data_IF_730914575470
#
_entry.id   IF_730914575470
#
_cell.length_a   1.000
_cell.length_b   1.000
_cell.length_c   1.000
_cell.angle_alpha   90.00
_cell.angle_beta   90.00
_cell.angle_gamma   90.00
#
_symmetry.space_group_name_H-M   'P 1'
#
loop_
_entity.id
_entity.type
_entity.pdbx_description
1 polymer ?
#
# COMPACT_ATOMS: atom_id res chain seq x y z
N UNK A 1 -14.71 8.03 39.59
CA UNK A 1 -13.93 7.75 39.43
C UNK A 1 -12.74 6.75 38.51
N UNK A 2 -11.86 7.14 37.41
CA UNK A 2 -11.67 6.23 36.33
C UNK A 2 -9.97 6.19 37.19
N UNK A 3 -9.93 6.90 37.42
CA UNK A 3 -8.28 7.00 37.92
C UNK A 3 -7.96 6.15 39.27
N UNK A 4 -8.83 5.11 40.36
CA UNK A 4 -8.79 4.73 41.05
C UNK A 4 -8.76 3.07 40.56
N UNK A 5 -9.37 3.06 39.26
CA UNK A 5 -9.54 1.89 38.78
C UNK A 5 -8.31 1.38 37.43
N UNK A 6 -7.55 2.33 37.57
CA UNK A 6 -5.64 2.03 36.40
C UNK A 6 -4.90 2.07 37.23
N UNK A 7 -4.13 0.65 37.30
CA UNK A 7 -3.47 0.04 37.56
C UNK A 7 -2.14 0.33 36.89
N UNK A 8 -1.03 1.34 37.42
CA UNK A 8 0.19 1.04 36.45
C UNK A 8 0.90 -0.06 35.89
N UNK A 9 1.19 -0.07 34.97
CA UNK A 9 1.74 -1.29 34.20
C UNK A 9 3.44 -1.58 34.38
N UNK A 10 4.26 -1.96 34.79
CA UNK A 10 5.77 -2.23 34.70
C UNK A 10 6.62 -3.45 34.28
N UNK A 11 7.27 -3.33 33.19
CA UNK A 11 7.91 -4.51 32.84
C UNK A 11 9.39 -5.05 32.88
N UNK A 12 9.67 -5.44 32.74
CA UNK A 12 11.63 -5.34 32.59
C UNK A 12 12.36 -4.72 31.83
N UNK A 13 12.83 -3.55 32.17
CA UNK A 13 13.75 -2.38 31.23
C UNK A 13 14.89 -3.69 30.24
N UNK A 14 14.85 -2.98 29.47
CA UNK A 14 16.70 -3.42 28.63
C UNK A 14 17.26 -2.38 28.90
N UNK A 15 18.63 -3.02 29.15
CA UNK A 15 19.61 -1.68 28.99
C UNK A 15 20.06 -1.83 27.29
N UNK A 16 19.83 -0.14 27.04
CA UNK A 16 19.89 -0.03 25.94
C UNK A 16 21.54 0.01 25.32
N UNK A 17 22.23 0.33 26.32
CA UNK A 17 23.64 0.00 25.82
C UNK A 17 24.28 -1.65 25.46
N UNK A 18 23.01 -2.25 25.56
CA UNK A 18 23.88 -3.89 25.80
C UNK A 18 23.65 -3.89 24.33
N UNK A 19 22.85 -3.37 23.01
CA UNK A 19 22.79 -3.86 21.73
C UNK A 19 22.60 -2.28 21.41
N UNK A 20 22.81 -1.91 20.01
CA UNK A 20 22.72 -1.22 19.18
C UNK A 20 21.24 -1.06 18.64
N UNK A 21 20.68 -2.04 18.54
CA UNK A 21 19.12 -2.69 18.09
C UNK A 21 18.18 -3.06 19.66
N UNK A 22 18.39 -2.81 20.94
CA UNK A 22 18.02 -2.75 22.18
C UNK A 22 16.44 -1.83 21.90
N UNK A 23 15.32 -2.45 22.14
CA UNK A 23 14.40 -2.56 22.21
C UNK A 23 13.74 -0.95 22.91
N UNK A 24 12.96 -0.31 22.10
CA UNK A 24 12.34 0.53 23.17
C UNK A 24 11.73 0.41 24.56
N UNK A 25 11.39 -0.38 24.80
CA UNK A 25 11.08 -0.86 26.37
C UNK A 25 12.79 -0.92 27.30
N UNK A 26 13.14 0.22 27.31
CA UNK A 26 14.32 0.67 28.34
C UNK A 26 14.20 1.65 29.71
N UNK A 27 12.95 1.72 29.90
CA UNK A 27 11.85 1.94 30.63
C UNK A 27 10.95 0.77 31.45
N UNK A 28 10.64 1.03 32.61
CA UNK A 28 9.65 -0.09 33.38
C UNK A 28 8.16 -0.03 32.44
N UNK A 29 7.85 1.49 32.26
CA UNK A 29 6.58 1.75 31.50
C UNK A 29 6.41 0.77 30.16
N UNK A 30 7.37 1.39 29.32
CA UNK A 30 7.52 1.02 28.05
C UNK A 30 7.32 -0.47 28.11
N UNK A 31 8.11 -0.89 28.84
CA UNK A 31 8.30 -2.61 29.26
C UNK A 31 7.29 -2.77 29.43
N UNK A 32 6.44 -2.52 30.45
CA UNK A 32 5.10 -2.59 30.66
C UNK A 32 3.93 -3.14 29.90
N UNK A 33 4.15 -2.16 28.33
CA UNK A 33 3.49 -2.27 27.38
C UNK A 33 3.78 -3.61 26.44
N UNK A 34 2.76 -4.95 26.82
CA UNK A 34 3.08 -6.01 26.47
C UNK A 34 2.12 -6.44 25.25
N UNK A 35 2.11 -6.57 24.26
CA UNK A 35 0.95 -7.07 23.60
C UNK A 35 0.52 -8.84 23.39
N UNK A 36 -1.06 -8.46 23.30
CA UNK A 36 -1.90 -9.62 23.70
C UNK A 36 -1.02 -11.38 23.11
N UNK A 37 -0.49 -12.10 23.86
CA UNK A 37 -0.08 -13.33 23.40
C UNK A 37 -0.93 -13.88 22.20
N UNK A 38 0.19 -14.21 21.40
CA UNK A 38 -0.20 -14.85 20.19
C UNK A 38 -0.88 -16.19 20.35
N UNK A 39 -2.10 -16.67 19.20
CA UNK A 39 -2.97 -17.57 19.44
C UNK A 39 -2.85 -18.46 18.68
N UNK A 40 -3.19 -19.73 18.13
CA UNK A 40 -3.33 -20.37 17.63
C UNK A 40 -5.05 -21.35 17.67
N UNK A 41 -5.91 -21.28 17.02
CA UNK A 41 -7.11 -21.58 16.94
C UNK A 41 -7.38 -23.02 15.65
N UNK A 42 -8.50 -23.50 16.04
CA UNK A 42 -9.27 -24.23 15.22
C UNK A 42 -8.21 -25.68 14.66
N UNK A 43 -8.44 -26.19 13.45
CA UNK A 43 -7.76 -27.95 13.10
C UNK A 43 -7.71 -28.06 11.86
N UNK A 44 -6.87 -28.62 11.22
CA UNK A 44 -6.43 -28.55 9.30
C UNK A 44 -5.37 -28.43 8.90
N UNK A 45 -4.62 -28.32 8.08
CA UNK A 45 -3.41 -28.18 7.57
C UNK A 45 -2.92 -27.20 6.59
N UNK A 46 -3.97 -25.86 6.99
CA UNK A 46 -3.97 -24.62 5.81
C UNK A 46 -4.06 -23.85 7.21
N UNK A 47 -2.66 -22.47 7.37
CA UNK A 47 -2.89 -21.86 7.96
C UNK A 47 -3.72 -20.21 7.49
N UNK A 48 -4.91 -20.07 8.75
CA UNK A 48 -5.66 -19.15 7.90
C UNK A 48 -4.87 -17.37 8.99
N UNK A 49 -4.83 -16.45 8.24
CA UNK A 49 -4.22 -15.65 8.60
C UNK A 49 -4.96 -14.08 8.17
N UNK A 50 -5.59 -13.46 8.99
CA UNK A 50 -5.96 -12.45 9.40
C UNK A 50 -5.02 -10.79 8.59
N UNK A 51 -5.60 -10.33 7.37
CA UNK A 51 -4.33 -8.82 6.86
C UNK A 51 -4.55 -7.72 8.28
N UNK A 52 -5.70 -7.56 9.26
CA UNK A 52 -5.58 -6.95 9.66
C UNK A 52 -4.52 -6.53 11.15
N UNK A 53 -3.67 -7.82 11.31
CA UNK A 53 -2.74 -8.38 11.77
C UNK A 53 -1.21 -7.62 11.03
N UNK A 54 -0.58 -6.99 11.16
CA UNK A 54 0.66 -6.53 10.51
C UNK A 54 1.64 -7.94 10.91
N UNK A 55 1.47 -7.94 11.70
CA UNK A 55 2.73 -9.48 11.59
C UNK A 55 2.31 -10.58 11.08
N UNK A 56 0.77 -10.84 10.94
CA UNK A 56 0.42 -11.91 9.69
C UNK A 56 1.66 -11.69 8.63
N UNK A 57 1.60 -10.66 8.35
CA UNK A 57 2.68 -10.73 7.09
C UNK A 57 4.44 -10.75 7.35
N UNK A 58 4.93 -10.89 8.35
CA UNK A 58 6.14 -11.36 9.31
C UNK A 58 6.16 -13.18 9.00
N UNK A 59 4.74 -13.76 9.68
CA UNK A 59 4.66 -15.02 9.74
C UNK A 59 4.58 -15.84 8.22
N UNK A 60 3.85 -14.97 7.00
CA UNK A 60 3.83 -15.34 5.71
C UNK A 60 4.60 -15.94 5.55
N UNK A 61 5.70 -14.52 5.10
CA UNK A 61 7.00 -14.37 4.81
C UNK A 61 8.20 -15.26 4.98
N UNK A 62 7.60 -15.73 6.39
CA UNK A 62 8.85 -16.99 7.51
C UNK A 62 8.04 -17.91 6.46
N UNK A 63 7.21 -18.16 6.64
CA UNK A 63 6.08 -19.73 5.78
C UNK A 63 6.72 -19.86 4.33
N UNK A 64 6.61 -18.51 3.64
CA UNK A 64 6.74 -18.38 2.13
C UNK A 64 8.52 -18.95 2.24
N UNK A 65 9.72 -18.04 2.50
CA UNK A 65 10.71 -18.59 2.73
C UNK A 65 11.38 -20.33 3.13
N UNK A 66 10.46 -21.02 4.09
CA UNK A 66 10.40 -22.36 3.97
C UNK A 66 9.75 -22.89 2.80
N UNK A 67 9.11 -22.51 1.86
CA UNK A 67 8.73 -23.32 0.74
C UNK A 67 7.22 -23.26 1.05
N UNK A 68 6.54 -23.14 1.64
CA UNK A 68 5.08 -23.24 1.79
C UNK A 68 4.49 -22.47 0.59
N UNK A 69 3.44 -22.32 0.53
CA UNK A 69 2.52 -21.81 -0.74
C UNK A 69 1.34 -20.79 -0.45
N UNK A 70 1.67 -19.92 -1.14
CA UNK A 70 0.38 -18.82 -0.20
C UNK A 70 -1.16 -18.21 -1.70
N UNK A 71 -1.85 -18.89 -1.17
CA UNK A 71 -3.22 -18.38 -1.56
C UNK A 71 -4.31 -16.73 -1.07
N UNK A 72 -4.93 -16.62 -1.29
CA UNK A 72 -5.90 -15.43 -0.95
C UNK A 72 -7.28 -16.01 -0.91
N UNK A 73 -7.84 -16.06 -0.17
CA UNK A 73 -9.51 -16.45 0.25
C UNK A 73 -10.02 -14.58 0.20
N UNK A 74 -11.32 -14.87 -0.97
CA UNK A 74 -11.95 -13.08 -0.68
C UNK A 74 -12.73 -13.54 0.32
N UNK A 75 -13.19 -11.99 0.84
CA UNK A 75 -14.38 -11.74 1.59
C UNK A 75 -15.45 -12.39 1.10
N UNK A 76 -16.30 -12.96 2.37
CA UNK A 76 -17.29 -13.27 2.32
C UNK A 76 -18.16 -13.07 3.33
N UNK A 77 -19.32 -13.33 3.59
CA UNK A 77 -20.18 -12.49 4.66
C UNK A 77 -20.06 -13.28 6.26
N UNK A 78 -19.18 -12.07 6.59
CA UNK A 78 -18.86 -12.04 8.44
C UNK A 78 -17.97 -12.61 8.29
N UNK A 79 -17.11 -12.05 7.06
CA UNK A 79 -15.25 -12.74 7.45
C UNK A 79 -14.64 -11.91 6.18
N UNK A 80 -13.77 -10.94 6.44
CA UNK A 80 -13.14 -9.98 5.44
C UNK A 80 -12.00 -11.08 4.68
N UNK A 81 -11.57 -10.80 3.83
CA UNK A 81 -10.41 -11.41 2.91
C UNK A 81 -9.51 -11.81 3.71
N UNK A 82 -8.78 -13.29 3.67
CA UNK A 82 -7.95 -13.92 4.11
C UNK A 82 -6.32 -14.35 3.91
N UNK A 83 -5.52 -14.27 4.12
CA UNK A 83 -4.13 -15.21 3.41
C UNK A 83 -4.35 -16.47 3.76
N UNK A 84 -4.07 -17.13 3.32
CA UNK A 84 -4.06 -18.31 3.71
C UNK A 84 -2.94 -19.42 3.05
N UNK A 85 -2.28 -20.17 3.87
CA UNK A 85 -0.44 -20.54 3.85
C UNK A 85 -1.06 -22.15 3.96
N UNK A 86 -0.21 -23.14 2.54
CA UNK A 86 -0.03 -24.02 2.52
C UNK A 86 0.73 -24.89 2.72
N UNK A 87 1.23 -25.80 3.64
CA UNK A 87 2.31 -26.56 3.55
C UNK A 87 3.48 -25.91 4.70
N UNK A 88 3.08 -25.10 5.10
CA UNK A 88 3.70 -24.63 6.86
C UNK A 88 4.47 -25.86 7.50
N UNK A 89 5.23 -26.05 8.27
CA UNK A 89 5.85 -26.72 9.65
C UNK A 89 5.05 -26.32 10.48
N UNK A 90 3.95 -27.46 11.39
CA UNK A 90 3.11 -26.37 12.29
C UNK A 90 3.84 -26.62 13.50
N UNK A 91 5.52 -27.04 13.90
CA UNK A 91 5.57 -26.94 14.84
C UNK A 91 6.61 -25.25 14.71
N UNK A 92 6.89 -24.80 13.90
CA UNK A 92 7.53 -23.77 13.35
C UNK A 92 6.41 -22.21 13.34
N UNK A 93 5.13 -22.90 12.40
CA UNK A 93 4.05 -22.11 12.32
C UNK A 93 3.93 -21.79 14.07
N UNK A 94 3.76 -22.69 14.68
CA UNK A 94 3.33 -22.34 16.83
C UNK A 94 4.29 -21.35 17.05
N UNK A 95 5.51 -21.89 16.70
CA UNK A 95 6.75 -20.86 17.44
C UNK A 95 6.48 -18.97 16.83
N UNK A 96 6.10 -19.09 15.71
CA UNK A 96 6.02 -18.09 14.83
C UNK A 96 4.70 -17.12 15.50
N UNK A 97 3.98 -17.59 15.42
CA UNK A 97 2.38 -17.06 16.46
C UNK A 97 3.22 -16.58 17.59
N UNK A 98 3.77 -17.76 18.70
CA UNK A 98 3.88 -16.84 19.81
C UNK A 98 5.12 -15.99 19.68
N UNK A 99 5.94 -15.79 18.59
CA UNK A 99 7.16 -15.36 18.65
C UNK A 99 6.62 -14.18 18.12
N UNK A 100 5.36 -13.42 16.97
CA UNK A 100 5.14 -12.25 16.19
C UNK A 100 3.68 -11.96 16.75
N UNK A 101 3.18 -12.03 17.76
CA UNK A 101 1.94 -12.25 18.44
C UNK A 101 1.00 -12.27 17.76
N UNK A 102 0.78 -12.95 16.82
CA UNK A 102 -0.40 -13.14 15.78
C UNK A 102 -1.48 -13.77 16.18
N UNK A 103 -2.39 -13.73 15.55
CA UNK A 103 -4.24 -14.81 15.63
C UNK A 103 -4.19 -15.43 14.82
N UNK A 104 -3.97 -16.42 14.67
CA UNK A 104 -4.16 -17.15 13.16
C UNK A 104 -4.76 -18.35 13.58
N UNK A 105 -5.49 -19.15 12.89
CA UNK A 105 -6.67 -20.52 12.67
C UNK A 105 -5.98 -21.43 11.84
N UNK A 106 -6.53 -22.35 12.40
CA UNK A 106 -5.94 -23.96 11.54
C UNK A 106 -7.64 -24.00 10.85
N UNK A 107 -7.44 -24.11 9.34
CA UNK A 107 -8.63 -24.73 9.05
C UNK A 107 -8.33 -26.23 7.71
N UNK A 108 -9.05 -26.82 7.55
CA UNK A 108 -9.00 -28.05 6.69
C UNK A 108 -9.43 -27.42 5.21
N UNK A 109 -8.47 -27.97 4.12
CA UNK A 109 -8.98 -27.60 2.49
C UNK A 109 -10.22 -27.13 1.86
N UNK A 110 -11.29 -28.27 2.41
CA UNK A 110 -12.47 -27.74 2.06
C UNK A 110 -13.19 -26.49 2.78
N UNK A 111 -12.72 -26.00 3.39
CA UNK A 111 -13.21 -24.97 4.11
C UNK A 111 -12.80 -23.45 3.20
N UNK A 112 -11.46 -23.96 2.64
CA UNK A 112 -11.20 -22.54 1.41
C UNK A 112 -11.52 -22.94 0.17
N UNK A 113 -12.35 -23.25 -0.16
CA UNK A 113 -12.87 -23.68 -1.63
C UNK A 113 -12.80 -22.36 -2.54
N UNK A 114 -12.71 -21.33 -2.32
CA UNK A 114 -12.57 -20.29 -2.93
C UNK A 114 -11.19 -19.26 -3.45
N UNK A 115 -9.80 -19.68 -2.68
CA UNK A 115 -8.58 -19.19 -2.22
C UNK A 115 -8.20 -19.85 -3.36
N UNK A 116 -7.31 -18.67 -4.25
CA UNK A 116 -6.52 -19.34 -5.23
C UNK A 116 -5.08 -18.68 -5.13
N UNK A 117 -4.32 -18.87 -5.75
CA UNK A 117 -2.53 -18.79 -5.52
C UNK A 117 -2.27 -17.47 -5.81
N UNK A 118 -1.40 -17.29 -4.97
CA UNK A 118 -0.62 -15.33 -4.79
C UNK A 118 0.37 -15.64 -5.25
N UNK A 119 0.91 -14.47 -6.43
CA UNK A 119 2.08 -14.13 -6.56
C UNK A 119 2.94 -14.11 -5.87
N UNK A 120 4.31 -14.29 -5.86
CA UNK A 120 5.70 -13.97 -5.55
C UNK A 120 6.66 -13.43 -6.24
N UNK A 121 6.48 -12.88 -7.29
CA UNK A 121 7.59 -12.52 -7.75
C UNK A 121 7.33 -10.87 -7.75
N UNK A 122 8.69 -10.10 -7.16
CA UNK A 122 8.09 -8.48 -7.13
C UNK A 122 8.92 -7.79 -7.13
N UNK A 123 8.97 -6.47 -7.82
CA UNK A 123 9.52 -5.59 -7.88
C UNK A 123 9.56 -4.25 -7.40
N UNK A 124 10.63 -3.48 -6.62
CA UNK A 124 10.48 -2.02 -6.00
C UNK A 124 11.32 -1.51 -7.45
N UNK A 125 10.87 -0.25 -7.71
CA UNK A 125 11.34 0.70 -8.43
C UNK A 125 12.04 1.81 -7.97
N UNK A 126 13.49 1.89 -8.26
CA UNK A 126 14.11 3.02 -7.85
C UNK A 126 14.42 3.72 -9.05
N UNK A 127 13.82 4.60 -8.84
CA UNK A 127 14.25 5.44 -10.19
C UNK A 127 15.61 6.21 -10.02
N UNK A 128 16.06 6.47 -9.41
CA UNK A 128 17.65 7.41 -8.69
C UNK A 128 17.95 6.96 -7.50
N UNK A 129 19.31 7.34 -7.32
CA UNK A 129 19.57 7.31 -5.60
C UNK A 129 19.20 8.33 -4.90
N UNK A 130 18.99 8.16 -3.65
CA UNK A 130 18.63 9.12 -2.65
C UNK A 130 17.09 9.81 -2.26
N UNK A 131 16.11 8.81 -3.25
CA UNK A 131 14.98 8.54 -3.07
C UNK A 131 14.24 8.26 -1.15
N UNK A 132 13.95 8.89 -0.49
CA UNK A 132 13.32 8.86 0.26
C UNK A 132 12.42 8.37 0.84
N UNK A 133 11.30 8.03 -0.48
CA UNK A 133 10.07 7.54 0.35
C UNK A 133 10.80 6.25 0.14
N UNK A 134 11.20 5.62 -1.74
CA UNK A 134 11.51 4.60 -1.84
C UNK A 134 12.62 3.78 -0.18
N UNK A 135 13.38 4.32 0.00
CA UNK A 135 14.02 3.78 1.02
C UNK A 135 13.53 3.39 2.00
N UNK A 136 11.83 4.22 2.90
CA UNK A 136 11.38 3.91 4.06
C UNK A 136 10.37 2.38 3.54
N UNK A 137 10.26 2.49 1.86
CA UNK A 137 9.49 1.56 1.77
C UNK A 137 10.25 0.11 1.37
N UNK A 138 11.82 -0.06 1.10
CA UNK A 138 12.65 -0.95 1.62
C UNK A 138 12.37 -1.29 2.97
N UNK A 139 12.84 -0.39 3.99
CA UNK A 139 13.07 -0.33 5.29
C UNK A 139 11.70 -1.19 5.68
N UNK A 140 10.36 -1.22 5.23
CA UNK A 140 8.93 -1.18 5.59
C UNK A 140 9.49 -2.76 4.79
N UNK A 141 9.31 -3.22 3.44
CA UNK A 141 9.85 -4.46 3.74
C UNK A 141 10.22 -5.65 4.19
N UNK A 142 11.65 -4.97 4.06
CA UNK A 142 13.08 -5.88 4.70
C UNK A 142 12.48 -6.43 6.51
N UNK A 143 12.19 -4.88 7.16
CA UNK A 143 11.23 -5.49 8.66
C UNK A 143 10.16 -6.17 8.57
N UNK A 144 9.21 -6.77 7.83
CA UNK A 144 8.66 -7.55 7.08
C UNK A 144 9.04 -9.12 6.45
N UNK A 145 9.94 -9.09 6.23
CA UNK A 145 10.86 -10.45 5.63
C UNK A 145 10.42 -10.56 4.50
N UNK A 146 9.55 -9.21 3.53
CA UNK A 146 9.22 -9.78 2.37
C UNK A 146 10.55 -9.70 1.12
N UNK A 147 10.42 -10.43 0.24
CA UNK A 147 11.55 -11.03 -0.65
C UNK A 147 10.71 -10.01 -2.04
N UNK A 148 11.72 -9.03 -2.51
CA UNK A 148 11.82 -8.50 -3.72
C UNK A 148 12.97 -8.05 -4.63
N UNK A 149 13.01 -7.68 -6.02
CA UNK A 149 13.89 -7.15 -6.41
C UNK A 149 13.72 -5.64 -6.28
N UNK A 150 14.93 -5.00 -6.32
CA UNK A 150 15.35 -3.83 -6.70
C UNK A 150 15.54 -3.89 -8.40
N UNK A 151 14.31 -2.80 -8.75
CA UNK A 151 14.92 -2.86 -10.38
C UNK A 151 15.10 -0.76 -10.71
N UNK A 152 16.03 -1.11 -11.41
CA UNK A 152 16.48 0.52 -11.90
C UNK A 152 15.57 0.92 -13.38
N UNK A 153 16.05 2.21 -14.00
CA UNK A 153 16.10 2.78 -15.12
C UNK A 153 16.84 1.65 -16.43
N UNK A 154 17.73 0.75 -16.09
CA UNK A 154 18.69 0.04 -16.69
C UNK A 154 17.83 -1.37 -17.05
N UNK A 155 16.99 -1.92 -16.00
CA UNK A 155 16.29 -2.75 -16.15
C UNK A 155 15.15 -2.43 -16.67
N UNK A 156 14.15 -1.01 -16.52
CA UNK A 156 13.38 -0.78 -17.52
C UNK A 156 13.27 -1.08 -19.18
N UNK A 157 15.14 -0.47 -19.36
CA UNK A 157 15.52 -0.90 -20.72
C UNK A 157 15.95 -2.35 -21.36
N UNK A 158 16.05 -3.08 -20.27
CA UNK A 158 16.22 -4.40 -20.53
C UNK A 158 15.04 -5.00 -20.75
N UNK A 159 13.88 -4.42 -20.49
CA UNK A 159 12.20 -4.59 -20.99
C UNK A 159 12.04 -6.34 -20.27
N UNK A 160 10.73 -6.73 -20.55
CA UNK A 160 10.48 -7.98 -20.31
C UNK A 160 10.11 -8.11 -19.26
N UNK A 161 10.00 -7.17 -18.35
CA UNK A 161 9.53 -7.14 -16.96
C UNK A 161 8.87 -8.04 -16.40
N UNK A 162 7.53 -8.44 -17.54
CA UNK A 162 6.21 -9.82 -17.25
C UNK A 162 7.04 -11.16 -17.01
N UNK A 163 8.23 -11.46 -17.58
CA UNK A 163 9.18 -13.05 -17.59
C UNK A 163 9.49 -12.91 -16.31
N UNK A 164 9.57 -12.31 -15.41
CA UNK A 164 10.37 -11.86 -14.11
C UNK A 164 9.48 -11.14 -12.78
N UNK A 165 8.56 -10.64 -13.15
CA UNK A 165 8.13 -10.30 -12.02
C UNK A 165 6.14 -10.04 -12.60
N UNK A 166 5.24 -10.32 -11.28
CA UNK A 166 4.16 -10.25 -11.44
C UNK A 166 3.47 -8.80 -10.81
N UNK A 167 4.15 -8.25 -9.51
CA UNK A 167 3.88 -7.02 -9.27
C UNK A 167 5.04 -6.28 -9.37
N UNK A 168 5.03 -4.63 -9.76
CA UNK A 168 5.94 -3.96 -9.72
C UNK A 168 5.29 -2.35 -8.66
N UNK A 169 6.31 -1.96 -7.38
CA UNK A 169 5.88 -1.68 -6.82
C UNK A 169 6.69 0.09 -7.22
N UNK A 170 5.97 1.21 -7.21
CA UNK A 170 6.57 2.54 -7.36
C UNK A 170 5.94 3.04 -6.12
N UNK A 171 6.96 3.62 -5.42
CA UNK A 171 6.83 4.59 -4.16
C UNK A 171 6.41 5.95 -4.47
N UNK A 172 6.45 6.65 -3.67
CA UNK A 172 6.05 8.87 -4.19
C UNK A 172 6.99 9.40 -4.98
N UNK A 173 7.30 8.68 -6.49
CA UNK A 173 8.54 9.06 -7.11
C UNK A 173 7.99 9.41 -8.34
N UNK A 174 8.64 10.10 -9.61
CA UNK A 174 8.24 10.22 -10.67
C UNK A 174 9.08 8.55 -11.50
N UNK A 175 8.06 8.12 -12.65
CA UNK A 175 8.79 7.08 -13.25
C UNK A 175 9.45 7.41 -13.85
N UNK A 176 9.79 8.82 -14.77
CA UNK A 176 11.14 9.25 -15.87
C UNK A 176 12.54 9.04 -14.93
N UNK A 177 13.01 8.37 -13.78
CA UNK A 177 14.30 8.88 -13.42
C UNK A 177 14.78 10.10 -13.13
N UNK A 178 14.50 10.73 -13.36
CA UNK A 178 14.90 12.62 -13.40
C UNK A 178 14.47 12.98 -11.38
N UNK A 179 15.62 12.70 -10.48
CA UNK A 179 15.98 13.07 -9.53
C UNK A 179 15.58 14.43 -9.22
N UNK A 180 14.49 14.86 -8.98
CA UNK A 180 13.75 15.93 -8.29
C UNK A 180 12.87 15.72 -6.97
N UNK A 181 13.76 14.44 -6.39
CA UNK A 181 13.31 15.09 -4.90
C UNK A 181 13.07 15.50 -4.20
N UNK A 182 11.56 16.21 -4.06
CA UNK A 182 10.74 16.96 -2.50
C UNK A 182 11.71 18.47 -2.70
N UNK A 183 11.57 19.29 -3.68
CA UNK A 183 11.10 20.95 -3.02
C UNK A 183 9.54 20.87 -3.68
N UNK A 184 8.52 21.60 -3.46
CA UNK A 184 7.46 22.21 -3.52
C UNK A 184 8.43 23.94 -3.47
N UNK A 185 7.77 24.76 -4.13
CA UNK A 185 7.69 26.08 -4.14
C UNK A 185 9.61 26.69 -4.34
N UNK A 186 10.18 27.05 -6.16
CA UNK A 186 11.41 27.55 -6.15
C UNK A 186 11.54 28.64 -7.65
N UNK A 187 10.65 29.57 -7.49
CA UNK A 187 10.69 30.11 -9.12
C UNK A 187 12.17 30.04 -9.97
N UNK A 188 11.59 29.57 -10.96
CA UNK A 188 12.85 29.46 -12.00
C UNK A 188 13.67 30.54 -12.32
N UNK A 189 15.08 30.79 -11.41
CA UNK A 189 16.21 31.69 -12.47
C UNK A 189 15.95 31.66 -13.68
N UNK A 190 16.93 32.72 -14.29
CA UNK A 190 16.83 32.32 -15.90
C UNK A 190 17.44 31.58 -16.42
N UNK A 191 17.55 30.30 -17.08
CA UNK A 191 17.95 29.23 -17.35
C UNK A 191 18.06 28.97 -18.75
N UNK A 192 19.11 29.07 -19.64
CA UNK A 192 19.40 29.02 -20.73
C UNK A 192 18.48 27.62 -21.19
N UNK A 193 18.21 27.45 -22.70
CA UNK A 193 17.81 26.41 -23.01
C UNK A 193 18.68 25.01 -22.96
N UNK A 194 18.20 24.64 -21.71
CA UNK A 194 18.62 22.94 -21.55
C UNK A 194 17.94 22.24 -22.12
N UNK A 195 19.15 21.42 -23.48
CA UNK A 195 18.38 20.54 -24.25
C UNK A 195 17.81 18.86 -23.51
N UNK A 196 16.76 18.76 -23.40
CA UNK A 196 16.07 17.67 -22.80
C UNK A 196 15.46 16.70 -23.55
N UNK A 197 15.66 16.41 -25.22
CA UNK A 197 15.69 15.82 -26.01
C UNK A 197 16.03 14.33 -25.57
N UNK A 198 17.39 14.26 -24.87
CA UNK A 198 17.73 12.74 -24.52
C UNK A 198 16.90 12.14 -23.12
N UNK A 199 16.22 13.25 -22.30
CA UNK A 199 15.74 13.12 -21.28
C UNK A 199 14.45 12.55 -21.73
N UNK A 200 13.87 13.23 -22.26
CA UNK A 200 12.66 12.55 -22.84
C UNK A 200 12.03 11.54 -23.74
N UNK A 201 13.10 11.18 -24.70
CA UNK A 201 13.69 9.42 -25.32
C UNK A 201 13.36 8.81 -23.92
N UNK A 202 14.68 8.72 -22.85
CA UNK A 202 14.74 7.97 -21.99
C UNK A 202 13.66 7.86 -21.24
N UNK A 203 12.82 8.97 -20.67
CA UNK A 203 11.46 8.54 -19.91
C UNK A 203 10.32 8.06 -20.81
N UNK A 204 10.31 8.09 -22.17
CA UNK A 204 9.10 7.07 -22.74
C UNK A 204 9.41 6.22 -22.88
N UNK A 205 10.81 5.76 -23.10
CA UNK A 205 11.40 4.22 -22.74
C UNK A 205 10.79 3.63 -21.66
N UNK A 206 10.80 3.99 -20.71
CA UNK A 206 10.99 3.52 -19.44
C UNK A 206 9.43 3.60 -18.85
N UNK A 207 8.55 4.86 -19.38
CA UNK A 207 7.08 4.71 -19.26
C UNK A 207 6.49 3.65 -20.23
N UNK A 208 6.84 2.90 -21.75
CA UNK A 208 6.54 2.02 -22.40
C UNK A 208 6.82 0.04 -21.70
N UNK A 209 7.91 0.78 -20.99
CA UNK A 209 8.32 -0.93 -20.14
C UNK A 209 7.35 -0.85 -19.02
N UNK A 210 6.63 -0.43 -18.21
CA UNK A 210 5.69 0.00 -17.43
C UNK A 210 4.08 -0.20 -18.20
N UNK A 211 4.21 0.16 -19.12
CA UNK A 211 2.46 0.20 -20.15
C UNK A 211 2.70 -1.41 -20.67
N UNK A 212 3.63 -1.63 -21.05
CA UNK A 212 3.71 -3.05 -21.60
C UNK A 212 3.45 -4.19 -20.72
N UNK A 213 4.46 -3.88 -19.38
CA UNK A 213 4.33 -4.43 -18.23
C UNK A 213 2.76 -5.19 -17.87
N UNK A 214 2.43 -3.77 -17.36
CA UNK A 214 0.80 -3.99 -17.24
C UNK A 214 -0.03 -4.48 -18.31
N UNK A 215 0.29 -4.44 -19.27
CA UNK A 215 -0.67 -4.50 -20.51
C UNK A 215 -0.61 -6.38 -20.86
N UNK A 216 0.86 -6.65 -20.41
CA UNK A 216 0.76 -8.14 -20.19
C UNK A 216 0.50 -9.07 -19.28
N UNK A 217 -0.42 -8.19 -18.17
CA UNK A 217 -0.89 -9.33 -17.03
C UNK A 217 -0.21 -8.58 -15.83
N UNK A 218 0.50 -7.90 -15.83
CA UNK A 218 1.32 -7.73 -14.38
C UNK A 218 0.51 -6.32 -13.77
N UNK A 219 0.53 -6.33 -13.03
CA UNK A 219 -0.40 -5.31 -11.23
C UNK A 219 1.01 -4.27 -11.34
N UNK A 220 0.82 -2.63 -11.66
CA UNK A 220 1.49 -1.80 -11.20
C UNK A 220 0.96 -1.08 -10.01
N UNK A 221 1.68 -1.02 -9.19
CA UNK A 221 1.16 -0.31 -7.54
C UNK A 221 2.17 0.74 -7.23
N UNK A 222 1.59 1.92 -7.19
CA UNK A 222 1.68 3.14 -7.05
C UNK A 222 1.32 3.88 -5.97
N UNK A 223 1.88 5.05 -5.42
CA UNK A 223 1.30 5.72 -4.28
C UNK A 223 1.97 7.60 -4.22
N UNK A 224 0.43 7.96 -4.10
CA UNK A 224 1.17 9.26 -4.01
C UNK A 224 1.61 9.96 -4.95
N UNK A 225 3.22 10.76 -5.02
CA UNK A 225 3.53 11.38 -6.79
C UNK A 225 3.91 10.39 -7.34
N UNK A 226 4.23 8.55 -7.14
CA UNK A 226 3.83 8.17 -8.21
C UNK A 226 2.66 7.14 -8.73
N UNK A 227 1.64 7.38 -7.71
CA UNK A 227 0.15 7.71 -8.51
C UNK A 227 -0.14 8.16 -9.51
N UNK A 228 0.15 9.59 -9.21
CA UNK A 228 0.37 10.56 -10.34
C UNK A 228 1.21 10.55 -11.59
N UNK A 229 2.06 9.71 -11.66
CA UNK A 229 3.32 9.52 -12.34
C UNK A 229 2.43 8.68 -13.42
N UNK A 230 2.32 7.40 -12.77
CA UNK A 230 1.60 6.16 -13.24
C UNK A 230 -0.08 6.64 -14.34
N UNK A 231 -0.86 6.98 -13.26
CA UNK A 231 -1.65 7.59 -13.98
C UNK A 231 -1.63 8.69 -15.00
N UNK A 232 -0.71 9.36 -15.01
CA UNK A 232 -0.42 10.66 -16.39
C UNK A 232 0.61 9.53 -17.53
N UNK A 233 1.58 8.71 -17.33
CA UNK A 233 2.04 8.16 -18.02
C UNK A 233 1.83 7.01 -19.00
N UNK A 234 0.35 6.45 -17.85
CA UNK A 234 -0.05 5.39 -18.55
C UNK A 234 -1.27 5.69 -19.54
N UNK A 235 -1.65 7.21 -19.39
CA UNK A 235 -2.90 7.60 -19.68
C UNK A 235 -4.20 6.84 -19.29
N UNK A 236 -4.15 6.35 -18.10
CA UNK A 236 -5.12 6.17 -17.63
C UNK A 236 -6.44 7.34 -17.74
N UNK A 237 -7.71 6.30 -17.79
CA UNK A 237 -9.12 7.22 -17.41
C UNK A 237 -9.34 8.15 -16.17
N UNK A 238 -8.39 8.56 -15.27
CA UNK A 238 -8.82 8.87 -14.25
C UNK A 238 -7.99 10.75 -14.30
N UNK A 239 -8.40 11.22 -13.33
CA UNK A 239 -8.10 13.24 -13.20
C UNK A 239 -7.69 13.27 -11.98
N UNK A 240 -6.39 13.75 -11.29
CA UNK A 240 -5.94 14.38 -10.36
C UNK A 240 -6.94 15.93 -10.14
N UNK A 241 -7.90 16.24 -9.80
CA UNK A 241 -8.67 16.76 -9.35
C UNK A 241 -8.13 18.32 -8.66
N UNK A 242 -7.22 18.23 -7.85
CA UNK A 242 -6.19 18.91 -7.42
C UNK A 242 -5.14 19.49 -8.15
N UNK A 243 -4.79 19.09 -8.87
CA UNK A 243 -3.71 19.14 -9.89
C UNK A 243 -4.07 20.80 -10.43
N UNK A 244 -2.89 21.96 -10.07
CA UNK A 244 -3.19 23.15 -10.66
C UNK A 244 -3.88 24.42 -9.87
N UNK A 245 -4.47 23.58 -8.92
CA UNK A 245 -4.98 24.57 -7.93
C UNK A 245 -3.94 25.54 -7.21
N UNK A 246 -4.24 26.48 -6.76
CA UNK A 246 -3.42 27.12 -5.85
C UNK A 246 -3.39 27.11 -4.78
N UNK A 247 -2.16 27.35 -3.73
CA UNK A 247 -2.64 26.76 -2.58
C UNK A 247 -3.09 27.33 -1.62
N UNK A 248 -3.62 28.80 -1.84
CA UNK A 248 -5.10 28.97 -1.14
C UNK A 248 -6.27 28.69 -1.32
N UNK A 249 -6.68 27.78 -2.19
CA UNK A 249 -7.83 27.23 -2.90
C UNK A 249 -7.83 25.92 -2.55
N UNK A 250 -6.45 25.27 -2.38
CA UNK A 250 -6.45 24.00 -1.83
C UNK A 250 -5.15 23.17 -1.16
N UNK A 251 -4.75 23.03 0.24
CA UNK A 251 -3.66 23.09 0.90
C UNK A 251 -4.09 21.51 2.34
N UNK A 252 -3.39 20.41 1.92
CA UNK A 252 -3.33 19.80 3.35
C UNK A 252 -1.99 19.81 3.56
N UNK A 253 -0.91 20.42 3.84
CA UNK A 253 0.34 19.59 4.04
C UNK A 253 0.79 18.75 4.54
N UNK A 254 0.99 18.00 5.73
CA UNK A 254 1.31 16.87 6.05
C UNK A 254 -0.12 16.68 7.17
N UNK A 255 -0.36 15.98 6.77
CA UNK A 255 -2.08 15.73 7.57
C UNK A 255 -2.54 14.32 7.84
N UNK A 256 -3.64 14.10 8.31
CA UNK A 256 -4.43 13.10 8.88
C UNK A 256 -5.75 13.10 7.98
N UNK A 257 -6.02 12.03 7.04
CA UNK A 257 -7.60 12.12 6.66
C UNK A 257 -8.44 10.83 7.05
N UNK A 258 -9.84 11.57 7.21
CA UNK A 258 -10.31 9.98 7.00
C UNK A 258 -10.79 9.72 5.64
N UNK A 259 -10.43 8.54 5.38
CA UNK A 259 -11.21 7.62 3.98
C UNK A 259 -12.42 6.69 4.49
N UNK A 260 -13.08 6.09 3.57
CA UNK A 260 -13.87 5.46 3.53
C UNK A 260 -13.26 4.17 2.69
N UNK A 261 -13.18 2.73 3.12
CA UNK A 261 -12.45 1.86 2.56
C UNK A 261 -13.42 0.77 1.91
N UNK A 262 -13.25 0.55 0.80
CA UNK A 262 -13.94 -0.99 0.08
C UNK A 262 -13.13 -1.67 0.78
N UNK A 263 -13.64 -2.62 1.99
CA UNK A 263 -12.83 -4.09 2.64
C UNK A 263 -12.88 -5.46 1.84
N UNK A 264 -13.67 -5.22 0.99
CA UNK A 264 -13.81 -6.49 0.25
C UNK A 264 -12.78 -6.46 -0.77
N UNK A 265 -11.89 -5.64 -1.17
CA UNK A 265 -11.09 -5.85 -2.51
C UNK A 265 -9.52 -6.10 -1.85
N UNK A 266 -9.21 -7.43 -2.46
CA UNK A 266 -7.98 -7.46 -1.71
C UNK A 266 -6.82 -6.58 -0.88
N UNK A 267 -6.59 -5.87 -2.10
CA UNK A 267 -5.41 -4.94 -1.70
C UNK A 267 -6.33 -3.55 -0.19
N UNK A 268 -7.43 -3.97 -0.11
CA UNK A 268 -7.98 -3.40 1.62
C UNK A 268 -8.24 -4.41 2.36
N UNK A 269 -7.93 -5.49 2.21
CA UNK A 269 -8.36 -7.01 2.85
C UNK A 269 -7.69 -6.19 4.59
N UNK A 270 -8.78 -6.58 5.73
CA UNK A 270 -8.11 -5.93 7.04
C UNK A 270 -7.80 -4.64 7.39
N UNK A 271 -7.98 -3.54 6.34
CA UNK A 271 -8.35 -2.02 6.65
C UNK A 271 -9.86 -2.07 7.63
N UNK A 272 -10.13 -1.34 8.27
CA UNK A 272 -11.91 -1.03 8.74
C UNK A 272 -12.04 0.04 7.90
N UNK A 273 -13.45 -0.15 7.48
CA UNK A 273 -14.52 0.78 6.82
C UNK A 273 -14.43 1.88 7.02
N UNK A 274 -13.68 2.22 8.03
CA UNK A 274 -13.37 4.02 7.77
C UNK A 274 -11.97 4.30 8.74
N UNK A 275 -11.29 4.68 8.12
CA UNK A 275 -10.01 4.34 8.05
C UNK A 275 -8.69 6.01 8.40
N UNK A 276 -8.32 6.33 8.88
CA UNK A 276 -7.04 7.47 8.63
C UNK A 276 -6.29 7.60 7.82
N UNK A 277 -5.45 8.19 6.98
CA UNK A 277 -4.92 7.66 6.18
C UNK A 277 -3.93 9.37 5.82
N UNK A 278 -2.32 9.27 5.96
CA UNK A 278 -1.56 10.34 6.07
C UNK A 278 -1.22 10.29 4.58
N UNK A 279 -1.58 11.85 4.32
CA UNK A 279 -1.33 12.58 2.95
C UNK A 279 -0.61 14.09 3.16
N UNK A 280 0.43 13.72 2.01
CA UNK A 280 1.19 14.56 1.92
C UNK A 280 1.44 15.33 0.39
N UNK A 281 1.39 16.36 0.57
CA UNK A 281 1.04 16.95 -1.38
C UNK A 281 -0.06 15.28 -2.25
N UNK A 282 -0.74 14.91 -1.72
CA UNK A 282 -1.29 13.87 -2.36
C UNK A 282 -2.43 14.17 -3.37
N UNK A 283 -2.88 13.65 -4.28
CA UNK A 283 -3.53 13.48 -5.51
C UNK A 283 -4.80 13.26 -4.67
N UNK A 284 -6.17 13.75 -5.41
CA UNK A 284 -7.35 13.31 -5.41
C UNK A 284 -7.90 13.29 -6.93
N UNK A 285 -8.23 11.97 -6.66
CA UNK A 285 -8.53 11.30 -8.21
C UNK A 285 -10.57 11.68 -8.34
N UNK A 286 -10.91 11.59 -9.41
CA UNK A 286 -12.06 11.23 -9.80
C UNK A 286 -11.97 10.46 -11.42
N UNK A 287 -12.86 9.80 -11.62
CA UNK A 287 -12.53 8.65 -12.66
C UNK A 287 -12.96 9.64 -14.31
N UNK A 288 -12.76 9.31 -15.22
CA UNK A 288 -12.86 10.15 -16.69
C UNK A 288 -14.03 8.50 -17.57
N UNK A 289 -14.25 8.86 -18.56
CA UNK A 289 -15.01 7.98 -19.69
C UNK A 289 -13.85 7.07 -20.15
N UNK A 290 -14.68 5.90 -20.13
CA UNK A 290 -13.45 4.74 -20.51
C UNK A 290 -13.16 3.92 -19.34
N UNK A 291 -13.36 4.50 -17.92
CA UNK A 291 -12.96 3.86 -16.44
C UNK A 291 -13.03 2.49 -16.97
N UNK A 292 -12.37 1.39 -16.28
CA UNK A 292 -12.72 0.02 -16.25
C UNK A 292 -11.73 -0.12 -14.86
N UNK A 293 -12.63 -0.76 -14.02
CA UNK A 293 -11.99 -0.87 -12.54
C UNK A 293 -12.94 -0.66 -11.50
N UNK A 294 -12.66 -0.03 -10.21
CA UNK A 294 -12.94 -0.05 -8.75
C UNK A 294 -12.45 0.89 -8.32
N UNK A 295 -13.20 1.84 -7.42
CA UNK A 295 -12.60 3.02 -6.31
C UNK A 295 -12.91 2.10 -5.38
N UNK A 296 -11.25 1.93 -4.30
CA UNK A 296 -11.14 1.01 -3.28
C UNK A 296 -10.87 1.42 -2.32
N UNK A 297 -10.92 3.05 -1.89
CA UNK A 297 -11.44 3.94 -0.92
C UNK A 297 -11.76 5.45 -1.71
N UNK A 298 -12.16 6.46 -0.81
CA UNK A 298 -12.82 7.53 -1.30
C UNK A 298 -12.82 8.38 0.28
N UNK A 299 -12.94 9.43 -0.22
CA UNK A 299 -12.87 10.38 1.13
C UNK A 299 -14.39 10.71 1.48
N UNK A 300 -14.97 10.70 2.78
CA UNK A 300 -16.26 10.82 3.02
C UNK A 300 -17.02 11.88 2.39
N UNK A 301 -18.46 11.64 1.87
CA UNK A 301 -19.38 12.76 0.83
C UNK A 301 -19.51 14.05 1.97
N UNK A 302 -19.72 14.08 3.06
CA UNK A 302 -20.37 14.87 4.22
C UNK A 302 -19.44 14.83 5.38
N UNK A 303 -19.26 16.00 6.26
CA UNK A 303 -18.48 15.52 7.62
C UNK A 303 -17.56 16.42 7.38
N UNK A 304 -16.59 16.41 8.30
CA UNK A 304 -14.99 16.60 8.76
C UNK A 304 -14.43 15.35 8.03
N UNK A 305 -13.73 15.53 6.93
CA UNK A 305 -12.50 14.67 6.26
C UNK A 305 -11.25 15.06 7.30
N UNK A 306 -10.75 15.71 7.49
CA UNK A 306 -9.59 16.27 8.62
C UNK A 306 -10.00 15.63 9.77
N UNK A 307 -8.42 14.81 10.03
CA UNK A 307 -8.88 14.17 11.36
C UNK A 307 -7.33 14.67 12.33
N UNK A 308 -6.37 15.33 11.95
CA UNK A 308 -5.26 15.89 12.14
C UNK A 308 -4.45 16.60 10.96
N UNK A 309 -4.18 18.05 11.72
CA UNK A 309 -3.61 18.78 10.58
C UNK A 309 -4.24 20.07 10.38
N UNK A 310 -3.80 19.97 8.85
CA UNK A 310 -4.41 20.92 8.04
C UNK A 310 -5.32 20.88 6.70
N UNK A 311 -6.56 21.57 6.40
CA UNK A 311 -7.12 20.91 5.56
C UNK A 311 -7.88 22.66 4.75
N UNK A 312 -7.50 23.01 3.92
CA UNK A 312 -8.16 23.84 3.02
C UNK A 312 -8.37 23.58 1.82
N UNK A 313 -9.74 23.88 1.55
CA UNK A 313 -10.28 23.16 0.09
C UNK A 313 -10.74 21.91 0.53
N UNK A 314 -11.61 21.56 1.34
CA UNK A 314 -12.06 20.21 1.72
C UNK A 314 -13.32 19.79 0.48
N UNK A 315 -14.04 20.98 -0.22
CA UNK A 315 -15.03 20.33 -1.17
C UNK A 315 -14.25 20.04 -2.21
N UNK A 316 -12.65 19.98 -2.73
CA UNK A 316 -12.07 19.07 -3.46
C UNK A 316 -11.51 17.67 -3.21
N UNK A 317 -12.17 17.25 -2.10
CA UNK A 317 -12.29 15.64 -1.67
C UNK A 317 -13.29 15.40 -1.62
N UNK A 318 -14.37 16.08 -1.01
CA UNK A 318 -15.55 15.40 -0.67
C UNK A 318 -16.10 14.41 -1.98
N UNK A 319 -16.26 13.04 -1.39
CA UNK A 319 -16.65 12.00 -2.18
C UNK A 319 -15.84 11.34 -2.97
N UNK A 320 -14.33 12.03 -3.41
CA UNK A 320 -13.49 11.69 -4.01
C UNK A 320 -12.78 10.65 -3.84
N UNK A 321 -12.14 9.75 -5.00
CA UNK A 321 -11.42 8.68 -4.82
C UNK A 321 -9.99 9.17 -4.36
N UNK A 322 -9.61 8.19 -3.00
CA UNK A 322 -8.46 7.97 -2.30
C UNK A 322 -7.72 6.70 -2.82
N UNK A 323 -7.88 5.83 -3.29
CA UNK A 323 -7.48 4.76 -4.26
C UNK A 323 -7.99 4.29 -5.18
N UNK A 324 -7.71 3.97 -5.89
CA UNK A 324 -8.41 3.21 -6.99
C UNK A 324 -7.84 1.68 -8.05
N UNK A 325 -8.39 0.56 -8.08
CA UNK A 325 -7.76 -0.41 -8.98
C UNK A 325 -8.44 -0.47 -10.68
N UNK A 326 -7.50 -0.15 -11.34
CA UNK A 326 -7.97 0.44 -12.77
C UNK A 326 -6.82 -0.66 -13.60
N UNK A 327 -8.30 -1.36 -14.39
CA UNK A 327 -7.85 -2.27 -15.57
C UNK A 327 -6.69 -1.85 -16.39
N UNK A 328 -5.90 -2.09 -17.24
CA UNK A 328 -5.53 -1.54 -18.06
C UNK A 328 -5.00 -3.00 -18.96
N UNK A 329 -5.60 -3.05 -20.26
CA UNK A 329 -5.63 -4.41 -21.07
C UNK A 329 -6.04 -5.43 -20.45
N UNK A 330 -4.93 -6.27 -20.11
CA UNK A 330 -4.99 -7.79 -19.26
C UNK A 330 -4.49 -7.54 -17.79
N UNK A 331 -3.95 -6.40 -17.11
CA UNK A 331 -3.44 -6.07 -16.26
C UNK A 331 -4.23 -5.41 -15.08
N UNK A 332 -3.19 -4.84 -14.19
CA UNK A 332 -4.10 -3.76 -12.75
C UNK A 332 -2.78 -2.45 -12.74
N UNK A 333 -3.77 -1.78 -12.25
CA UNK A 333 -2.50 -0.54 -11.83
C UNK A 333 -3.17 0.15 -10.43
N UNK A 334 -2.70 -0.18 -9.49
CA UNK A 334 -3.66 0.04 -8.24
C UNK A 334 -2.55 1.83 -7.89
N UNK A 335 -3.77 2.53 -7.91
CA UNK A 335 -3.40 4.13 -7.66
C UNK A 335 -4.28 4.36 -6.46
N UNK A 336 -3.15 4.31 -5.38
CA UNK A 336 -2.80 5.01 -3.70
C UNK A 336 -2.68 6.45 -3.47
N UNK A 337 -3.84 6.87 -3.22
CA UNK A 337 -3.51 8.66 -3.84
C UNK A 337 -3.50 8.64 -1.89
N UNK A 338 -2.90 8.67 -1.34
CA UNK A 338 -1.88 8.87 0.06
C UNK A 338 -0.40 8.37 0.45
N UNK A 339 -0.19 8.27 1.87
CA UNK A 339 1.12 7.80 1.73
C UNK A 339 1.37 6.77 2.70
N UNK A 340 0.79 5.69 2.08
CA UNK A 340 0.37 4.17 2.68
C UNK A 340 1.44 4.15 4.25
N UNK A 341 2.74 3.89 3.67
CA UNK A 341 4.11 3.84 4.36
C UNK A 341 4.79 5.18 5.04
N UNK A 342 4.47 6.24 5.02
CA UNK A 342 5.04 7.65 5.43
C UNK A 342 5.85 7.52 6.51
N UNK A 343 7.52 7.30 6.14
CA UNK A 343 8.53 7.27 7.14
C UNK A 343 8.29 6.11 7.93
N UNK A 344 7.26 4.78 7.72
CA UNK A 344 7.26 3.97 8.86
C UNK A 344 6.68 4.35 10.31
N UNK A 345 5.78 5.55 10.10
CA UNK A 345 5.00 5.84 10.98
C UNK A 345 3.16 5.03 10.53
N UNK A 346 2.79 5.17 9.46
CA UNK A 346 1.67 5.15 9.11
C UNK A 346 1.39 3.35 9.31
N UNK A 347 1.22 2.74 10.52
CA UNK A 347 1.08 1.24 10.44
C UNK A 347 -0.19 0.49 10.78
N UNK A 348 -1.56 1.51 10.56
CA UNK A 348 -2.92 1.51 10.35
C UNK A 348 -2.87 1.13 8.70
N UNK A 349 -1.68 1.52 7.89
CA UNK A 349 -2.32 1.66 6.63
C UNK A 349 -0.87 0.54 5.74
N UNK A 350 -0.08 0.23 6.12
CA UNK A 350 1.25 -0.57 5.93
C UNK A 350 0.25 -2.12 5.51
N UNK A 351 -0.97 -2.42 5.81
CA UNK A 351 -1.22 -3.77 4.99
C UNK A 351 -1.94 -2.84 3.79
N UNK A 352 -2.13 -2.11 3.46
CA UNK A 352 -1.85 -2.02 1.90
C UNK A 352 -1.43 -2.37 0.83
N UNK A 353 -0.02 -1.21 1.18
CA UNK A 353 1.29 -2.43 0.80
C UNK A 353 1.29 -3.71 0.73
N UNK A 354 1.67 -4.42 2.10
CA UNK A 354 1.39 -5.67 2.42
C UNK A 354 0.68 -6.43 1.14
N UNK A 355 -0.43 -6.15 1.45
CA UNK A 355 -1.76 -6.50 0.67
C UNK A 355 -1.11 -6.70 -0.89
N UNK A 356 -1.08 -5.29 -1.40
CA UNK A 356 0.17 -5.33 -3.10
C UNK A 356 0.75 -5.41 -3.61
N UNK A 357 1.70 -6.19 -2.35
CA UNK A 357 2.92 -6.98 -3.12
C UNK A 357 2.45 -8.65 -3.37
N UNK A 358 1.30 -8.94 -3.17
CA UNK A 358 0.30 -10.31 -3.47
C UNK A 358 -0.84 -10.00 -4.92
N UNK A 359 -0.62 -8.61 -4.95
CA UNK A 359 -2.29 -8.30 -5.95
C UNK A 359 -1.50 -8.22 -7.31
N UNK A 360 -1.59 -9.95 -7.58
CA UNK A 360 -1.36 -10.28 -9.10
C UNK A 360 -1.85 -11.26 -10.13
N UNK A 361 -1.38 -11.88 -10.83
CA UNK A 361 -1.97 -13.08 -11.55
C UNK A 361 -3.61 -13.00 -10.85
N UNK A 362 -3.95 -14.83 -9.99
CA UNK A 362 -5.38 -14.92 -9.81
C UNK A 362 -6.07 -13.65 -8.87
N UNK A 363 -5.18 -13.39 -8.32
CA UNK A 363 -5.73 -12.40 -6.96
C UNK A 363 -6.20 -11.29 -7.70
N UNK A 364 -5.60 -10.47 -8.83
CA UNK A 364 -5.95 -9.72 -9.51
C UNK A 364 -7.09 -9.76 -10.47
N UNK A 365 -7.05 -10.89 -10.84
CA UNK A 365 -8.21 -11.23 -12.21
C UNK A 365 -9.89 -11.57 -11.22
N UNK A 366 -9.92 -11.96 -10.27
CA UNK A 366 -10.87 -12.07 -9.22
C UNK A 366 -10.98 -10.86 -8.37
N UNK A 367 -10.56 -10.00 -8.33
CA UNK A 367 -10.56 -8.89 -7.71
C UNK A 367 -11.82 -7.91 -8.36
N UNK A 368 -12.58 -7.85 -7.63
CA UNK A 368 -13.83 -6.97 -7.71
C UNK A 368 -14.17 -5.67 -6.35
N UNK A 369 -14.52 -4.29 -6.79
CA UNK A 369 -14.86 -3.43 -5.59
C UNK A 369 -16.42 -3.89 -5.73
N UNK A 370 -16.53 -3.91 -4.32
CA UNK A 370 -18.34 -3.24 -3.60
C UNK A 370 -19.10 -3.05 -4.79
N UNK A 371 -20.40 -3.90 -4.97
CA UNK A 371 -21.38 -3.15 -6.35
C UNK A 371 -21.55 -1.50 -5.11
N UNK A 372 -21.98 -0.26 -6.11
CA UNK A 372 -22.19 0.66 -5.70
C UNK A 372 -20.92 1.46 -4.22
N UNK A 373 -20.31 0.48 -4.13
CA UNK A 373 -19.21 1.61 -2.90
C UNK A 373 -18.62 3.11 -3.69
N UNK A 374 -18.98 3.68 -5.03
CA UNK A 374 -18.85 4.83 -5.06
C UNK A 374 -19.25 5.16 -6.54
N UNK A 375 -19.52 6.53 -6.83
CA UNK A 375 -20.05 7.12 -8.09
C UNK A 375 -19.49 8.39 -7.76
N UNK A 376 -18.72 8.90 -9.42
CA UNK A 376 -18.49 10.33 -9.66
C UNK A 376 -19.52 11.01 -8.92
N UNK A 377 -18.86 11.61 -7.96
CA UNK A 377 -19.33 12.89 -7.65
C UNK A 377 -19.36 13.97 -8.96
N UNK A 378 -20.56 15.02 -9.00
CA UNK A 378 -20.85 15.69 -10.11
C UNK A 378 -19.88 16.65 -9.24
N UNK A 379 -18.70 16.94 -10.24
CA UNK A 379 -17.80 18.26 -10.46
C UNK A 379 -18.72 19.37 -10.80
N UNK A 380 -19.08 20.18 -10.18
CA UNK A 380 -19.31 21.80 -10.41
C UNK A 380 -18.19 22.24 -11.56
N UNK A 381 -19.08 22.30 -12.65
CA UNK A 381 -18.36 23.05 -13.97
C UNK A 381 -17.21 24.42 -13.45
N UNK A 382 -15.88 23.62 -14.14
CA UNK A 382 -14.57 25.03 -13.73
C UNK A 382 -15.34 26.16 -13.95
N UNK A 383 -15.07 27.00 -13.07
CA UNK A 383 -15.46 28.79 -13.76
C UNK A 383 -14.30 29.58 -14.16
#
# INVERSE_FOLDING_TARGET
>A
EFRGALKAVQGKPVDWRAAADAPFTTNVEAAGITPLPGQLTGDGDLLLLDPAQNNSFRLLNRALAEGASLRFSPSSAGRDGRWVIAGADQTKAQAWITDLFVHAERVPPASMPNAVPAPARVALYKAAPGNIDQGWTEWLLDTHGFKYTLITPADLHAGNLIAKFDVVLVASQSLGGGGRGGRGGGAGGPGGVVDTTNQRAEDSLRVGAFDDFVRAGGTLVAWNQGATAAAAALHLPVRNVVSGLARKDYFTGGSIMQVIVDTTHPVMSGMPGRADAFVFNSPVFTTLDGFEGSVIAKYPNDGPILRSGYLVGQKYMQGLAAALDVKHDRGHVILIAFQPQWRGQSTGTFRVVFNSVFFGGQVAAQARGAPGFWSAPTLGTER
#
